data_IF_276706202418
#
_entry.id   IF_276706202418
#
_cell.length_a   1.000
_cell.length_b   1.000
_cell.length_c   1.000
_cell.angle_alpha   90.00
_cell.angle_beta   90.00
_cell.angle_gamma   90.00
#
_symmetry.space_group_name_H-M   'P 1'
#
loop_
_entity.id
_entity.type
_entity.pdbx_description
1 polymer ?
#
# COMPACT_ATOMS: atom_id res chain seq x y z
N UNK A 1 -27.28 0.70 12.79
CA UNK A 1 -26.03 0.19 12.94
C UNK A 1 -25.81 -1.26 13.20
N UNK A 2 -26.72 -1.88 14.07
CA UNK A 2 -26.99 -3.61 14.15
C UNK A 2 -27.10 -4.09 13.00
N UNK A 3 -28.20 -3.10 11.93
CA UNK A 3 -28.43 -3.91 10.92
C UNK A 3 -26.60 -4.37 10.02
N UNK A 4 -26.60 -3.16 9.94
CA UNK A 4 -24.98 -3.06 9.40
C UNK A 4 -24.26 -4.50 9.03
N UNK A 5 -24.30 -4.52 10.50
CA UNK A 5 -23.35 -5.65 11.16
C UNK A 5 -23.88 -6.70 10.71
N UNK A 6 -24.67 -7.22 10.62
CA UNK A 6 -25.76 -8.08 10.33
C UNK A 6 -25.24 -8.83 9.00
N UNK A 7 -24.76 -7.72 8.14
CA UNK A 7 -25.02 -8.10 6.52
C UNK A 7 -23.11 -8.72 6.57
N UNK A 8 -23.03 -10.64 6.20
CA UNK A 8 -21.65 -10.88 5.93
C UNK A 8 -20.66 -10.28 4.99
N UNK A 9 -21.20 -9.53 4.02
CA UNK A 9 -19.97 -8.94 3.21
C UNK A 9 -19.44 -7.43 3.89
N UNK A 10 -20.69 -7.04 4.77
CA UNK A 10 -20.41 -5.63 5.28
C UNK A 10 -19.36 -6.39 6.94
N UNK A 11 -19.27 -7.31 7.19
CA UNK A 11 -18.33 -7.72 7.97
C UNK A 11 -16.98 -8.13 7.47
N UNK A 12 -17.19 -8.83 6.38
CA UNK A 12 -15.74 -9.03 5.88
C UNK A 12 -15.12 -7.08 5.14
N UNK A 13 -16.28 -6.74 4.98
CA UNK A 13 -15.28 -5.60 4.64
C UNK A 13 -14.45 -4.57 5.44
N UNK A 14 -15.35 -4.94 7.09
CA UNK A 14 -14.37 -4.55 8.01
C UNK A 14 -13.36 -4.99 8.42
N UNK A 15 -13.91 -6.20 8.47
CA UNK A 15 -11.92 -6.67 8.78
C UNK A 15 -11.24 -6.43 7.88
N UNK A 16 -11.38 -6.71 6.58
CA UNK A 16 -10.35 -5.87 5.78
C UNK A 16 -10.24 -4.59 5.54
N UNK A 17 -11.02 -3.99 6.12
CA UNK A 17 -10.79 -2.58 6.44
C UNK A 17 -9.44 -2.49 7.60
N UNK A 18 -9.72 -3.42 8.57
CA UNK A 18 -8.49 -3.34 9.78
C UNK A 18 -7.24 -4.42 9.43
N UNK A 19 -6.99 -5.29 8.23
CA UNK A 19 -5.57 -6.02 7.73
C UNK A 19 -5.34 -4.71 7.11
N UNK A 20 -5.86 -4.44 6.02
CA UNK A 20 -5.41 -3.23 5.44
C UNK A 20 -4.73 -2.03 6.42
N UNK A 21 -5.70 -1.60 7.32
CA UNK A 21 -5.32 -0.60 7.98
C UNK A 21 -3.74 -0.59 8.71
N UNK A 22 -3.76 -2.24 9.33
CA UNK A 22 -2.55 -2.70 9.90
C UNK A 22 -1.29 -2.69 9.30
N UNK A 23 -1.39 -3.46 8.03
CA UNK A 23 -0.56 -3.60 6.61
C UNK A 23 0.07 -2.20 6.77
N UNK A 24 -0.67 -1.40 5.61
CA UNK A 24 -0.86 0.34 5.61
C UNK A 24 0.15 0.96 6.56
N UNK A 25 -0.22 0.81 7.84
CA UNK A 25 -0.47 1.82 8.82
C UNK A 25 1.52 1.12 9.38
N UNK A 26 1.91 -0.07 9.39
CA UNK A 26 3.54 -0.32 9.45
C UNK A 26 4.26 0.38 8.36
N UNK A 27 3.92 -0.41 7.29
CA UNK A 27 4.66 0.00 5.99
C UNK A 27 4.61 0.86 5.30
N UNK A 28 3.52 1.67 5.36
CA UNK A 28 3.49 3.23 4.97
C UNK A 28 4.15 4.05 6.07
N UNK A 29 4.59 3.57 7.41
CA UNK A 29 5.30 4.51 7.98
C UNK A 29 6.35 4.54 7.62
N UNK A 30 7.08 3.28 7.42
CA UNK A 30 8.28 2.77 6.90
C UNK A 30 8.83 3.55 5.36
N UNK A 31 7.55 3.61 4.55
CA UNK A 31 7.62 4.13 3.33
C UNK A 31 8.14 5.55 3.64
N UNK A 32 6.96 6.51 4.54
CA UNK A 32 7.04 7.92 4.83
C UNK A 32 8.15 8.49 4.95
N UNK A 33 8.93 7.66 6.43
CA UNK A 33 10.51 7.83 6.67
C UNK A 33 11.16 7.82 5.85
N UNK A 34 11.58 7.04 4.87
CA UNK A 34 12.33 6.72 3.85
C UNK A 34 12.37 7.51 2.20
N UNK A 35 10.83 7.98 2.55
CA UNK A 35 10.31 9.17 1.43
C UNK A 35 11.26 8.19 -0.19
N UNK A 36 9.86 6.95 0.21
CA UNK A 36 9.85 5.81 -0.73
C UNK A 36 8.46 6.01 -1.80
N UNK A 37 7.60 7.22 -1.07
CA UNK A 37 6.19 7.54 -1.46
C UNK A 37 5.80 7.08 -2.99
N UNK A 38 6.82 7.84 -3.64
CA UNK A 38 6.81 7.50 -5.45
C UNK A 38 7.00 6.36 -5.87
N UNK A 39 7.68 5.35 -5.13
CA UNK A 39 8.06 4.10 -5.18
C UNK A 39 7.24 3.22 -4.72
N UNK A 40 6.98 3.52 -4.22
CA UNK A 40 5.18 2.60 -3.67
C UNK A 40 3.92 2.82 -5.05
N UNK A 41 4.00 4.25 -5.51
CA UNK A 41 3.17 4.35 -6.36
C UNK A 41 3.40 4.01 -7.70
N UNK A 42 4.80 3.37 -7.86
CA UNK A 42 5.38 3.69 -9.04
C UNK A 42 5.31 1.44 -9.12
N UNK A 43 5.10 1.04 -7.76
CA UNK A 43 5.28 -0.22 -8.06
C UNK A 43 3.87 -0.82 -8.18
N UNK A 44 2.68 0.13 -7.63
CA UNK A 44 1.16 -0.26 -7.47
C UNK A 44 0.85 -0.06 -8.84
N UNK A 45 1.21 1.10 -10.04
CA UNK A 45 0.74 1.07 -11.16
C UNK A 45 1.24 -0.08 -12.09
N UNK A 46 2.74 -0.20 -11.73
CA UNK A 46 3.33 -1.07 -12.43
C UNK A 46 2.76 -2.77 -12.31
N UNK A 47 2.29 -3.12 -10.73
CA UNK A 47 1.69 -4.12 -10.68
C UNK A 47 0.53 -4.52 -11.71
N UNK A 48 -0.12 -3.61 -12.46
CA UNK A 48 -0.92 -3.94 -13.32
C UNK A 48 -0.46 -4.43 -14.68
N UNK A 49 0.88 -4.45 -14.86
CA UNK A 49 0.92 -5.33 -15.55
C UNK A 49 1.28 -6.88 -15.43
N UNK A 50 1.34 -7.05 -13.84
CA UNK A 50 1.38 -8.73 -13.77
C UNK A 50 0.03 -9.30 -13.50
N UNK A 51 -1.05 -8.53 -13.68
CA UNK A 51 -2.42 -8.77 -13.39
C UNK A 51 -2.98 -9.07 -15.10
N UNK A 52 -2.30 -8.30 -15.65
CA UNK A 52 -2.84 -8.45 -17.25
C UNK A 52 -2.40 -9.84 -18.03
N UNK A 53 -1.00 -9.80 -17.15
CA UNK A 53 -0.37 -11.16 -17.75
C UNK A 53 -0.89 -12.18 -17.44
N UNK A 54 -1.46 -12.44 -15.80
CA UNK A 54 -2.36 -13.11 -15.63
C UNK A 54 -3.25 -13.77 -16.12
N UNK A 55 -4.15 -12.88 -16.28
CA UNK A 55 -5.42 -12.82 -17.86
C UNK A 55 -5.35 -13.51 -18.89
N UNK A 56 -4.25 -12.94 -19.64
CA UNK A 56 -3.39 -13.85 -20.90
C UNK A 56 -2.94 -15.47 -20.66
N UNK A 57 -2.47 -15.58 -19.38
CA UNK A 57 -2.22 -17.12 -19.06
C UNK A 57 -3.15 -17.72 -18.70
N UNK A 58 -4.16 -17.22 -18.26
CA UNK A 58 -5.15 -18.13 -17.52
C UNK A 58 -4.87 -18.33 -15.99
N UNK A 59 -4.09 -17.47 -15.09
CA UNK A 59 -3.35 -17.78 -14.27
C UNK A 59 -4.44 -16.62 -13.30
N UNK A 60 -4.44 -17.18 -11.86
CA UNK A 60 -4.31 -15.99 -11.00
C UNK A 60 -4.36 -14.78 -10.56
N UNK A 61 -5.23 -13.92 -10.96
CA UNK A 61 -4.42 -12.36 -11.19
C UNK A 61 -3.63 -11.88 -9.92
N UNK A 62 -4.21 -12.67 -8.57
CA UNK A 62 -3.06 -12.05 -7.33
C UNK A 62 -1.70 -12.20 -7.82
N UNK A 63 -1.59 -14.05 -8.07
CA UNK A 63 -0.29 -14.53 -8.51
C UNK A 63 0.85 -13.81 -9.16
N UNK A 64 0.16 -13.61 -10.84
CA UNK A 64 0.79 -12.51 -11.62
C UNK A 64 0.82 -11.02 -10.83
N UNK A 65 -0.04 -10.17 -10.19
CA UNK A 65 0.70 -9.03 -9.58
C UNK A 65 1.46 -9.41 -8.82
N UNK A 66 1.64 -10.53 -7.86
CA UNK A 66 2.92 -10.59 -7.15
C UNK A 66 3.84 -10.76 -7.09
N UNK A 67 3.98 -11.87 -8.45
CA UNK A 67 5.60 -12.21 -8.70
C UNK A 67 5.96 -10.95 -9.56
N UNK A 68 5.07 -9.93 -10.26
CA UNK A 68 5.46 -9.25 -10.98
C UNK A 68 5.72 -7.95 -10.66
N UNK A 69 5.01 -7.72 -9.28
CA UNK A 69 5.69 -6.58 -8.74
C UNK A 69 6.68 -6.39 -7.92
N UNK A 70 7.39 -8.02 -7.29
CA UNK A 70 8.14 -8.64 -6.93
C UNK A 70 9.44 -8.30 -7.45
N UNK A 71 8.88 -8.61 -8.93
CA UNK A 71 10.76 -8.46 -10.17
C UNK A 71 10.32 -6.61 -10.30
N UNK A 72 9.47 -6.02 -10.24
CA UNK A 72 9.87 -4.55 -10.64
C UNK A 72 10.26 -3.74 -8.95
N UNK A 73 9.91 -4.73 -8.00
CA UNK A 73 10.96 -4.00 -6.63
C UNK A 73 12.28 -4.28 -6.80
N UNK A 74 12.66 -5.78 -7.63
CA UNK A 74 14.31 -6.04 -7.41
C UNK A 74 14.81 -4.97 -8.42
N UNK A 75 14.05 -4.68 -9.69
CA UNK A 75 14.77 -3.49 -10.28
C UNK A 75 14.75 -2.24 -9.71
N UNK A 76 13.93 -2.03 -9.02
CA UNK A 76 13.59 -0.43 -8.16
C UNK A 76 14.47 -0.53 -7.32
N UNK A 77 14.56 -1.14 -6.26
CA UNK A 77 15.39 -1.07 -5.38
C UNK A 77 16.95 -1.37 -6.11
N UNK A 78 17.41 -2.27 -6.98
CA UNK A 78 18.90 -2.19 -7.80
C UNK A 78 19.26 -0.68 -8.12
N UNK A 79 18.28 0.40 -8.82
CA UNK A 79 18.99 1.28 -9.26
C UNK A 79 18.24 2.37 -8.10
N UNK A 80 17.67 2.56 -7.06
CA UNK A 80 17.88 3.38 -6.36
C UNK A 80 18.79 3.23 -5.33
N UNK A 81 19.66 1.94 -5.13
CA UNK A 81 21.06 1.62 -4.61
C UNK A 81 22.16 2.38 -5.20
N UNK A 82 22.07 2.63 -6.92
CA UNK A 82 23.03 3.05 -7.65
C UNK A 82 22.80 4.38 -8.01
N UNK A 83 22.00 5.08 -8.28
CA UNK A 83 21.42 6.60 -8.69
C UNK A 83 20.23 6.99 -8.11
N UNK A 84 20.36 7.99 -7.14
CA UNK A 84 19.48 8.63 -6.69
C UNK A 84 19.23 10.30 -7.21
N UNK A 85 19.46 10.57 -8.66
CA UNK A 85 19.20 11.73 -8.95
C UNK A 85 18.60 11.75 -9.81
N UNK A 86 18.02 10.86 -10.73
CA UNK A 86 16.85 10.34 -11.47
C UNK A 86 15.90 9.57 -11.49
N UNK A 87 15.61 9.36 -9.84
CA UNK A 87 14.63 8.31 -9.74
C UNK A 87 13.12 8.28 -9.84
N UNK A 88 12.54 9.26 -9.92
CA UNK A 88 11.23 9.57 -9.97
C UNK A 88 11.05 9.45 -11.77
N UNK A 89 11.65 9.95 -12.63
CA UNK A 89 11.76 9.65 -14.12
C UNK A 89 11.64 8.04 -14.47
N UNK A 90 12.70 7.28 -13.62
CA UNK A 90 12.82 5.84 -13.71
C UNK A 90 11.73 5.04 -13.13
N UNK A 91 11.14 5.93 -12.00
CA UNK A 91 9.88 5.40 -11.42
C UNK A 91 8.94 5.41 -11.91
N UNK A 92 8.75 6.98 -13.22
CA UNK A 92 7.51 7.25 -13.91
C UNK A 92 7.67 6.15 -15.42
N UNK A 93 8.67 6.05 -15.68
CA UNK A 93 8.85 4.98 -16.89
C UNK A 93 8.57 4.03 -16.65
N UNK A 94 8.82 3.40 -15.49
CA UNK A 94 8.07 1.85 -15.21
C UNK A 94 6.61 1.58 -14.92
N UNK A 95 6.06 3.00 -14.21
CA UNK A 95 4.47 2.86 -14.06
C UNK A 95 4.11 2.79 -15.34
N UNK A 96 4.27 3.66 -16.48
CA UNK A 96 4.11 3.51 -17.52
C UNK A 96 4.57 2.28 -18.61
N UNK A 97 5.45 1.71 -18.45
CA UNK A 97 5.88 0.58 -18.80
C UNK A 97 5.00 -0.84 -18.26
N UNK A 98 4.58 -1.03 -17.00
CA UNK A 98 3.81 -1.64 -16.27
C UNK A 98 1.97 -2.00 -16.40
N UNK A 99 1.65 -0.53 -16.62
CA UNK A 99 0.35 -0.55 -16.98
C UNK A 99 -0.01 -0.73 -18.31
N UNK A 100 1.00 -0.17 -19.62
CA UNK A 100 1.14 -0.67 -20.86
C UNK A 100 0.72 -2.22 -21.10
N UNK A 101 2.11 -2.54 -20.42
CA UNK A 101 1.94 -4.28 -20.62
C UNK A 101 0.60 -4.45 -20.26
N UNK A 102 0.24 -4.46 -19.54
CA UNK A 102 -1.12 -4.74 -18.72
C UNK A 102 -2.40 -4.42 -19.65
N UNK A 103 -2.78 -3.56 -20.10
CA UNK A 103 -3.79 -3.14 -20.72
C UNK A 103 -3.34 -4.00 -22.63
N UNK A 104 -2.41 -4.30 -22.73
CA UNK A 104 -1.94 -5.24 -23.63
C UNK A 104 -2.56 -6.39 -23.76
N UNK A 105 -1.86 -6.97 -22.82
CA UNK A 105 -2.40 -8.64 -23.04
C UNK A 105 -3.47 -8.44 -22.70
N UNK A 106 -4.46 -7.61 -21.96
CA UNK A 106 -6.02 -7.78 -21.29
C UNK A 106 -6.78 -7.89 -23.04
N UNK A 107 -6.34 -7.13 -23.58
CA UNK A 107 -6.74 -6.61 -25.15
C UNK A 107 -6.28 -7.92 -25.73
N UNK A 108 -5.17 -8.32 -25.74
CA UNK A 108 -4.95 -9.68 -26.59
C UNK A 108 -5.77 -10.99 -26.05
N UNK A 109 -6.62 -10.70 -24.43
CA UNK A 109 -6.65 -11.77 -24.43
C UNK A 109 -8.36 -12.17 -24.93
N UNK A 110 -8.71 -13.21 -25.91
CA UNK A 110 -9.96 -13.89 -26.48
C UNK A 110 -11.50 -13.63 -25.49
N UNK A 111 -12.21 -12.92 -25.77
CA UNK A 111 -13.70 -13.09 -24.61
C UNK A 111 -13.86 -12.80 -23.68
N UNK A 112 -12.70 -11.78 -23.26
CA UNK A 112 -12.80 -11.10 -21.88
C UNK A 112 -12.50 -9.71 -21.82
N UNK A 113 -14.17 -9.51 -21.09
CA UNK A 113 -14.57 -8.20 -20.94
C UNK A 113 -14.10 -7.82 -19.24
N UNK A 114 -12.76 -8.05 -19.16
CA UNK A 114 -12.19 -7.33 -17.62
C UNK A 114 -12.96 -6.32 -17.45
N UNK A 115 -13.30 -6.07 -16.02
CA UNK A 115 -13.57 -4.90 -15.27
C UNK A 115 -12.30 -4.17 -14.70
N UNK A 116 -11.10 -4.09 -15.76
CA UNK A 116 -10.22 -3.13 -15.06
C UNK A 116 -10.51 -2.15 -14.16
N UNK A 117 -11.71 -0.99 -13.92
CA UNK A 117 -11.98 -0.31 -13.30
C UNK A 117 -12.65 -1.23 -11.60
N UNK A 118 -12.56 -2.43 -11.29
CA UNK A 118 -12.66 -3.11 -10.25
C UNK A 118 -11.29 -2.95 -9.42
N UNK A 119 -10.57 -3.50 -10.38
CA UNK A 119 -9.10 -3.79 -9.78
C UNK A 119 -8.31 -1.98 -9.87
N UNK A 120 -8.37 -0.91 -10.32
CA UNK A 120 -8.58 0.48 -9.81
C UNK A 120 -8.75 1.04 -8.67
N UNK A 121 -10.32 1.18 -8.71
CA UNK A 121 -11.11 1.27 -7.90
C UNK A 121 -11.47 0.63 -6.95
N UNK A 122 -10.81 -0.98 -6.50
CA UNK A 122 -11.17 -1.95 -5.04
C UNK A 122 -12.38 -1.98 -5.57
N UNK A 123 -12.83 -3.53 -4.52
CA UNK A 123 -14.36 -3.51 -4.28
C UNK A 123 -14.25 -4.16 -2.87
N UNK A 124 -13.86 -3.28 -2.15
CA UNK A 124 -13.93 -3.73 -0.09
C UNK A 124 -15.40 -4.24 0.38
N UNK A 125 -16.54 -4.33 -0.45
CA UNK A 125 -17.37 -4.72 0.20
C UNK A 125 -17.70 -6.55 -1.39
N UNK A 126 -16.90 -6.40 -1.60
CA UNK A 126 -16.52 -7.87 -2.56
C UNK A 126 -15.71 -8.60 -1.93
N UNK A 127 -15.19 -8.74 -1.18
CA UNK A 127 -13.95 -9.00 -0.61
C UNK A 127 -14.25 -10.49 -0.03
N UNK A 128 -13.47 -11.34 -0.25
CA UNK A 128 -13.64 -13.05 -0.31
C UNK A 128 -13.08 -13.54 0.88
N UNK A 129 -13.65 -14.48 1.54
CA UNK A 129 -12.83 -15.29 2.59
C UNK A 129 -11.52 -15.66 2.47
N UNK A 130 -11.09 -16.03 1.13
CA UNK A 130 -9.55 -16.30 0.63
C UNK A 130 -9.06 -14.84 0.82
N UNK A 131 -9.38 -13.54 0.01
CA UNK A 131 -8.20 -12.54 0.48
C UNK A 131 -8.05 -12.05 1.78
N UNK A 132 -8.95 -12.36 2.88
CA UNK A 132 -8.88 -12.11 4.77
C UNK A 132 -7.85 -13.19 4.77
N UNK A 133 -7.66 -14.10 4.52
CA UNK A 133 -6.30 -15.12 5.06
C UNK A 133 -5.76 -14.74 4.16
N UNK A 134 -5.46 -14.41 3.09
CA UNK A 134 -4.33 -14.12 2.41
C UNK A 134 -3.28 -12.98 3.07
N UNK A 135 -4.04 -11.74 3.29
CA UNK A 135 -4.37 -10.84 3.93
C UNK A 135 -3.75 -10.90 5.16
N UNK A 136 -4.27 -11.62 6.25
CA UNK A 136 -3.62 -12.24 7.37
C UNK A 136 -2.38 -12.79 7.64
N UNK A 137 -1.88 -13.69 7.03
CA UNK A 137 -0.89 -14.62 6.29
C UNK A 137 0.43 -12.87 6.43
N UNK A 138 -0.19 -12.21 5.55
CA UNK A 138 1.16 -11.02 4.72
C UNK A 138 1.22 -10.12 6.56
N UNK A 139 0.20 -9.77 7.05
CA UNK A 139 -0.08 -9.12 8.04
C UNK A 139 0.93 -9.69 9.34
N UNK A 140 0.94 -11.15 9.32
CA UNK A 140 1.62 -11.54 10.64
C UNK A 140 2.84 -11.92 9.90
N UNK A 141 3.30 -11.55 8.58
CA UNK A 141 4.53 -12.04 8.21
C UNK A 141 5.23 -10.67 8.28
N UNK A 142 4.83 -9.41 8.17
CA UNK A 142 5.18 -8.22 7.99
C UNK A 142 5.28 -7.55 9.67
N UNK A 143 4.65 -8.01 10.83
CA UNK A 143 4.83 -8.09 12.08
C UNK A 143 5.77 -8.72 12.20
N UNK A 144 6.27 -9.83 12.13
CA UNK A 144 7.50 -10.72 12.57
C UNK A 144 8.51 -10.29 11.92
N UNK A 145 8.55 -9.74 10.37
CA UNK A 145 9.52 -9.22 9.68
C UNK A 145 10.31 -8.01 11.20
N UNK A 146 8.96 -7.12 11.24
CA UNK A 146 9.56 -5.89 12.00
C UNK A 146 9.75 -5.85 12.66
N UNK A 147 9.28 -7.15 13.30
CA UNK A 147 9.33 -7.05 15.29
C UNK A 147 10.99 -7.84 15.44
N UNK A 148 11.28 -8.67 14.49
CA UNK A 148 12.50 -9.44 14.72
C UNK A 148 13.95 -8.10 14.40
N UNK A 149 13.51 -7.15 12.97
CA UNK A 149 14.49 -6.29 12.73
C UNK A 149 14.34 -4.86 12.67
N UNK A 150 13.22 -4.54 13.76
CA UNK A 150 13.16 -3.24 14.39
C UNK A 150 14.27 -2.26 14.27
N UNK A 151 14.99 -2.69 15.06
CA UNK A 151 16.48 -2.10 15.44
C UNK A 151 16.88 -1.27 14.44
N UNK A 152 17.25 -2.81 12.76
CA UNK A 152 17.77 -2.47 11.46
C UNK A 152 17.04 -1.14 11.08
N UNK A 153 15.48 -1.44 10.90
CA UNK A 153 14.77 -0.54 10.15
C UNK A 153 15.04 0.49 10.65
N UNK A 154 14.72 0.80 12.16
CA UNK A 154 15.27 2.28 12.77
C UNK A 154 16.47 2.75 12.40
N UNK A 155 18.07 1.66 12.43
CA UNK A 155 18.86 2.51 11.60
C UNK A 155 19.22 2.84 10.81
N UNK A 156 18.90 2.09 9.36
CA UNK A 156 18.75 2.57 8.04
C UNK A 156 17.77 3.95 7.96
N UNK A 157 16.76 3.77 8.35
CA UNK A 157 15.26 5.24 8.22
C UNK A 157 15.96 6.36 8.85
N UNK A 158 16.93 6.40 9.76
CA UNK A 158 17.79 7.22 9.75
C UNK A 158 19.06 7.98 9.32
N UNK A 159 19.87 6.80 9.75
CA UNK A 159 20.82 7.07 8.92
C UNK A 159 21.70 5.71 8.49
N UNK A 160 21.07 5.87 7.72
CA UNK A 160 22.03 4.34 6.59
C UNK A 160 23.74 4.23 6.35
N UNK A 161 24.14 5.32 6.52
CA UNK A 161 25.46 5.45 6.39
C UNK A 161 26.27 4.71 7.96
N UNK A 162 25.76 5.50 9.08
CA UNK A 162 26.06 5.01 10.45
C UNK A 162 25.53 3.47 10.86
N UNK A 163 24.67 2.92 9.99
CA UNK A 163 23.99 1.88 10.19
C UNK A 163 24.99 0.65 9.53
N UNK A 164 25.64 1.44 8.35
CA UNK A 164 26.59 0.67 7.53
C UNK A 164 27.69 0.33 8.39
N UNK A 165 28.17 1.50 9.43
CA UNK A 165 29.70 1.21 9.91
C UNK A 165 29.39 0.64 11.12
N UNK A 166 27.95 0.24 11.75
CA UNK A 166 28.18 -0.28 12.92
C UNK A 166 27.47 -1.87 12.77
N UNK A 167 28.00 -2.39 10.83
CA UNK A 167 27.69 -3.92 10.32
C UNK A 167 26.79 -4.12 10.15
N UNK A 168 25.61 -3.21 9.93
CA UNK A 168 24.05 -3.67 9.32
C UNK A 168 24.28 -3.36 7.78
N UNK A 169 23.85 -4.59 6.65
CA UNK A 169 24.13 -4.46 5.54
C UNK A 169 22.66 -3.84 5.23
N UNK A 170 23.23 -2.83 5.14
CA UNK A 170 22.04 -1.75 4.70
C UNK A 170 21.49 -2.16 2.92
N UNK A 171 22.21 -2.56 2.09
CA UNK A 171 21.61 -3.22 0.88
C UNK A 171 20.42 -4.46 0.78
N UNK A 172 20.48 -4.95 1.88
CA UNK A 172 19.69 -6.40 2.31
C UNK A 172 18.39 -5.45 2.75
N UNK A 173 18.41 -4.75 3.59
CA UNK A 173 17.25 -4.01 4.30
C UNK A 173 16.77 -3.19 3.13
N UNK A 174 17.31 -2.56 2.24
CA UNK A 174 16.62 -1.71 1.11
C UNK A 174 15.88 -2.66 0.57
N UNK A 175 16.82 -3.99 -0.11
CA UNK A 175 16.01 -4.71 -1.08
C UNK A 175 14.48 -5.49 -0.38
N UNK A 176 14.60 -5.86 0.94
CA UNK A 176 13.78 -6.34 2.07
C UNK A 176 12.86 -5.23 2.11
N UNK A 177 12.85 -4.38 2.49
CA UNK A 177 11.66 -2.58 2.61
C UNK A 177 11.30 -2.75 0.99
N UNK A 178 11.52 -2.85 -0.02
CA UNK A 178 10.86 -2.15 -1.32
C UNK A 178 10.28 -3.89 -1.49
N UNK A 179 10.58 -4.90 -0.97
CA UNK A 179 9.82 -6.17 -1.60
C UNK A 179 8.72 -6.06 -0.64
N UNK A 180 8.90 -5.64 1.05
CA UNK A 180 8.04 -5.76 1.49
C UNK A 180 6.76 -5.02 1.12
N UNK A 181 7.28 -3.82 0.98
CA UNK A 181 5.92 -2.43 0.01
C UNK A 181 5.53 -3.00 -1.00
N UNK A 182 5.63 -3.52 -1.98
CA UNK A 182 5.58 -4.53 -3.32
C UNK A 182 4.18 -5.53 -2.98
N UNK A 183 4.55 -5.97 -2.07
CA UNK A 183 4.00 -7.49 -1.53
C UNK A 183 2.64 -6.65 -0.69
N UNK A 184 3.01 -5.22 0.04
CA UNK A 184 1.74 -4.76 0.73
C UNK A 184 0.55 -4.02 0.04
N UNK A 185 1.32 -3.59 -1.48
CA UNK A 185 0.33 -3.12 -2.39
C UNK A 185 0.01 -4.11 -3.05
N UNK A 186 0.17 -5.49 -3.67
CA UNK A 186 -0.59 -6.42 -4.13
C UNK A 186 -1.87 -6.85 -3.15
N UNK A 187 -1.41 -7.26 -1.92
CA UNK A 187 -2.65 -7.46 -0.76
C UNK A 187 -3.67 -6.52 -0.26
N UNK A 188 -3.50 -5.47 -1.07
CA UNK A 188 -4.28 -4.06 -0.63
C UNK A 188 -4.99 -3.51 -1.59
N UNK A 189 -4.27 -3.85 -2.99
CA UNK A 189 -4.89 -3.69 -4.60
C UNK A 189 -6.24 -3.91 -4.96
N UNK A 190 -6.16 -5.63 -4.62
CA UNK A 190 -7.91 -6.29 -4.89
C UNK A 190 -8.61 -5.77 -4.07
N UNK A 191 -8.60 -5.15 -2.65
CA UNK A 191 -9.30 -4.79 -1.51
C UNK A 191 -10.02 -3.40 -2.03
N UNK A 192 -8.93 -2.55 -1.65
CA UNK A 192 -9.50 -1.20 -1.73
C UNK A 192 -9.10 -0.75 -2.78
N UNK A 193 -8.70 -1.20 -4.09
CA UNK A 193 -8.09 -0.71 -5.08
C UNK A 193 -6.54 0.31 -5.10
N UNK A 194 -6.21 0.63 -6.44
CA UNK A 194 -4.51 1.20 -6.44
C UNK A 194 -4.76 2.75 -5.79
N UNK A 195 -5.53 3.23 -6.22
CA UNK A 195 -5.85 4.66 -6.04
C UNK A 195 -5.58 5.22 -3.92
N UNK A 196 -6.49 3.86 -3.58
CA UNK A 196 -6.58 3.96 -1.84
C UNK A 196 -5.70 3.86 -1.04
N UNK A 197 -5.15 2.41 -1.72
CA UNK A 197 -3.76 1.83 -1.76
C UNK A 197 -2.49 3.33 -1.26
N UNK A 198 -2.27 3.56 -2.13
CA UNK A 198 -0.56 5.09 -2.26
C UNK A 198 -1.67 6.14 -1.31
N UNK A 199 -3.36 6.26 -1.23
CA UNK A 199 -3.30 7.10 0.13
C UNK A 199 -3.19 6.60 1.35
N UNK A 200 -3.47 5.15 1.61
CA UNK A 200 -3.31 4.44 3.26
C UNK A 200 -1.91 4.79 3.46
N UNK A 201 -0.92 4.24 2.03
CA UNK A 201 0.32 4.02 2.48
C UNK A 201 1.10 5.88 2.96
N UNK A 202 0.57 6.38 2.53
CA UNK A 202 0.64 8.09 2.73
C UNK A 202 0.41 8.73 3.80
N UNK A 203 -1.13 8.60 3.40
CA UNK A 203 -1.46 10.07 4.39
C UNK A 203 -1.65 9.86 5.92
N UNK A 204 -1.99 8.57 6.34
CA UNK A 204 -1.83 8.05 8.05
C UNK A 204 -0.74 8.08 8.50
N UNK A 205 0.45 7.82 7.71
CA UNK A 205 1.71 7.98 8.42
C UNK A 205 2.20 9.17 8.09
N UNK A 206 1.97 10.05 7.27
CA UNK A 206 2.46 11.79 7.54
C UNK A 206 1.43 12.25 8.46
N UNK A 207 0.18 11.67 8.85
CA UNK A 207 -0.15 12.86 10.19
C UNK A 207 0.60 12.03 11.70
N UNK A 208 0.86 10.53 11.73
CA UNK A 208 1.26 10.09 12.76
C UNK A 208 2.50 11.06 12.71
N UNK A 209 3.53 11.09 11.78
CA UNK A 209 4.95 11.51 12.06
C UNK A 209 5.22 12.52 12.64
N UNK A 210 3.61 13.76 12.64
CA UNK A 210 3.47 14.65 13.50
C UNK A 210 3.47 14.51 14.86
N UNK A 211 2.71 13.51 15.39
CA UNK A 211 2.70 13.04 16.86
C UNK A 211 3.57 12.30 17.51
N UNK A 212 4.47 11.44 16.47
CA UNK A 212 5.40 10.37 16.69
C UNK A 212 6.73 10.76 16.86
N UNK A 213 7.49 10.62 18.26
CA UNK A 213 8.44 10.73 18.05
C UNK A 213 9.68 9.09 18.29
N UNK A 214 9.03 8.08 17.82
CA UNK A 214 9.26 6.76 17.66
C UNK A 214 8.62 6.31 16.58
N UNK A 215 9.44 4.88 15.74
CA UNK A 215 9.21 4.49 14.59
C UNK A 215 7.70 4.05 15.08
N UNK A 216 8.20 3.03 15.94
CA UNK A 216 6.59 1.91 16.63
C UNK A 216 5.28 3.18 16.88
N UNK A 217 5.60 3.94 17.60
CA UNK A 217 4.71 4.89 18.01
C UNK A 217 3.86 5.68 16.54
N UNK A 218 4.86 5.69 15.89
CA UNK A 218 4.13 6.37 14.34
C UNK A 218 3.75 4.76 13.51
N UNK A 219 3.72 3.99 13.80
CA UNK A 219 3.24 2.76 12.97
C UNK A 219 2.32 2.57 13.94
N UNK A 220 1.98 2.67 15.18
CA UNK A 220 0.73 2.11 15.98
C UNK A 220 -0.29 3.59 15.73
N UNK A 221 0.16 4.94 15.99
CA UNK A 221 -0.95 5.60 15.33
C UNK A 221 -1.04 5.78 14.30
N UNK A 222 -0.48 5.79 12.65
CA UNK A 222 -1.01 5.48 11.69
C UNK A 222 -1.88 4.55 11.57
N UNK A 223 -1.74 3.40 11.80
CA UNK A 223 -3.19 1.97 11.97
C UNK A 223 -3.83 2.64 12.65
N UNK A 224 -4.04 3.46 13.55
CA UNK A 224 -5.28 3.47 14.27
C UNK A 224 -5.90 5.17 13.38
N UNK A 225 -5.23 5.65 12.47
CA UNK A 225 -5.82 6.62 11.75
C UNK A 225 -5.96 6.10 10.25
N UNK A 226 -6.12 4.90 9.98
CA UNK A 226 -6.26 4.43 8.70
C UNK A 226 -7.26 3.73 9.39
N UNK A 227 -7.42 2.88 10.19
CA UNK A 227 -8.50 2.00 10.88
C UNK A 227 -10.25 3.32 10.91
N UNK A 228 -9.65 4.21 11.36
CA UNK A 228 -10.99 5.63 11.65
C UNK A 228 -11.22 6.16 10.09
N UNK A 229 -10.06 6.01 9.01
CA UNK A 229 -10.53 6.74 7.81
C UNK A 229 -11.33 5.47 7.25
N UNK A 230 -10.95 4.53 7.21
CA UNK A 230 -11.53 3.08 6.46
C UNK A 230 -13.22 3.01 7.28
N UNK A 231 -13.25 2.96 8.53
CA UNK A 231 -14.70 2.60 9.10
C UNK A 231 -15.30 3.94 8.98
N UNK A 232 -15.09 5.26 8.53
CA UNK A 232 -16.13 6.62 8.60
C UNK A 232 -16.06 6.39 6.95
N UNK A 233 -15.38 6.34 6.15
CA UNK A 233 -15.62 5.95 4.75
C UNK A 233 -16.49 4.68 4.23
N UNK A 234 -16.24 4.00 5.24
CA UNK A 234 -17.11 2.85 4.74
C UNK A 234 -18.79 2.92 5.08
N UNK A 235 -19.02 3.33 6.37
CA UNK A 235 -20.77 4.17 6.36
C UNK A 235 -21.30 4.98 5.55
N UNK A 236 -20.15 6.02 5.40
CA UNK A 236 -20.39 7.55 4.55
C UNK A 236 -20.71 6.53 3.11
N UNK A 237 -19.99 5.45 2.73
CA UNK A 237 -20.30 4.38 1.14
C UNK A 237 -21.42 4.20 1.18
N UNK A 238 -21.88 3.30 2.37
CA UNK A 238 -23.05 2.26 2.72
C UNK A 238 -24.07 3.30 2.67
N UNK A 239 -24.34 4.59 3.27
CA UNK A 239 -25.38 5.51 3.51
C UNK A 239 -25.65 6.32 2.16
N UNK A 240 -24.51 6.93 1.18
CA UNK A 240 -24.85 7.20 0.32
C UNK A 240 -24.75 6.44 -0.98
N UNK A 241 -24.88 5.53 -0.83
CA UNK A 241 -24.53 4.79 -2.09
C UNK A 241 -23.31 5.03 -2.77
N UNK A 242 -22.09 5.66 -2.24
CA UNK A 242 -20.72 5.63 -3.22
C UNK A 242 -19.56 4.34 -2.64
N UNK A 243 -18.58 4.84 -4.39
CA UNK A 243 -17.65 3.85 -3.93
C UNK A 243 -17.10 3.68 -2.66
N UNK A 244 -16.45 2.73 -2.14
CA UNK A 244 -15.94 2.76 -0.54
C UNK A 244 -14.42 3.49 -0.39
N UNK A 245 -13.93 3.05 -1.40
CA UNK A 245 -12.32 3.42 -2.07
C UNK A 245 -12.47 4.72 -1.87
N UNK A 246 -13.25 5.47 -2.55
CA UNK A 246 -13.20 6.33 -2.84
C UNK A 246 -14.36 7.52 -1.97
N UNK A 247 -14.70 7.31 -0.97
CA UNK A 247 -15.40 7.70 0.13
C UNK A 247 -13.83 7.59 1.14
N UNK A 248 -13.41 6.76 1.57
CA UNK A 248 -11.92 6.40 2.57
C UNK A 248 -11.15 7.36 2.21
N UNK A 249 -10.83 7.77 0.80
CA UNK A 249 -9.74 8.71 0.38
C UNK A 249 -10.36 10.20 0.35
N UNK A 250 -11.69 10.15 0.38
CA UNK A 250 -12.14 11.61 0.42
C UNK A 250 -11.94 12.42 2.21
N UNK A 251 -12.40 11.41 3.01
CA UNK A 251 -12.36 11.58 4.49
C UNK A 251 -10.66 11.71 4.97
N UNK A 252 -9.95 10.82 4.27
CA UNK A 252 -8.55 11.04 4.38
C UNK A 252 -7.95 11.94 4.55
N UNK A 253 -8.08 12.53 2.99
CA UNK A 253 -7.32 13.82 2.61
C UNK A 253 -8.03 15.25 3.15
N UNK A 254 -9.31 14.98 3.43
CA UNK A 254 -9.93 16.24 4.20
C UNK A 254 -9.09 16.22 5.45
N UNK A 255 -8.96 15.31 6.18
CA UNK A 255 -8.11 14.75 7.59
C UNK A 255 -6.74 15.65 7.12
N UNK A 256 -5.92 15.23 6.22
CA UNK A 256 -5.05 15.59 5.65
C UNK A 256 -4.60 17.11 5.36
N UNK A 257 -5.26 17.34 4.98
CA UNK A 257 -5.23 19.06 4.41
C UNK A 257 -5.40 19.53 5.90
N UNK A 258 -6.44 19.23 6.66
CA UNK A 258 -6.71 19.62 8.21
C UNK A 258 -5.42 19.93 9.09
N UNK A 259 -4.68 18.72 9.12
CA UNK A 259 -4.01 18.83 9.53
C UNK A 259 -2.59 19.65 9.24
N UNK A 260 -2.37 19.53 7.85
CA UNK A 260 -1.50 20.07 7.20
C UNK A 260 -1.42 21.67 7.80
N UNK A 261 -2.28 22.53 7.23
CA UNK A 261 -2.33 23.23 7.39
C UNK A 261 -2.76 24.26 9.45
N UNK A 262 -3.15 23.48 9.89
CA UNK A 262 -2.90 23.64 11.81
C UNK A 262 -1.73 23.75 12.15
N UNK A 263 -0.82 22.58 11.70
CA UNK A 263 0.63 22.54 12.01
C UNK A 263 1.26 23.11 11.04
N UNK A 264 1.62 23.77 9.79
CA UNK A 264 2.01 24.58 9.23
C UNK A 264 2.08 26.18 10.16
N UNK A 265 0.67 26.38 10.28
CA UNK A 265 0.80 27.47 11.39
C UNK A 265 1.14 27.68 12.90
N UNK A 266 1.80 26.33 13.40
CA UNK A 266 2.54 26.39 14.62
C UNK A 266 4.44 25.84 14.50
N UNK A 267 4.55 26.06 13.57
CA UNK A 267 5.80 25.93 12.87
C UNK A 267 6.52 27.11 11.87
N UNK A 268 5.76 28.25 11.77
CA UNK A 268 5.66 29.68 11.57
C UNK A 268 5.53 30.69 12.74
#
# INVERSE_FOLDING_TARGET
MSEILELNFMQNAFIAGILVSIICGMIGSLVVINKMTFIAGGIAHGAYGGIGLAFFFSLEPLFGASIFSLFLALIIATITLKDKTNIDSVIGAIWAIGMAIGIIFIDLTPGYNADLMSYLFGSILAVSGTDIIFMSVLDLLFLVLIALFYRQFVAISFDAEFAKLRGVNTTFFHYLLVCMMALCVVATIRVVGLILVIALLTIPPYIAQIFAKRLGLMMLISTIFSIIFCFIGLVISFYFNLTGGASIILVASLCFFAFSFKFKSLRS
#
